data_IF_304017934586
#
_entry.id   IF_304017934586
#
_cell.length_a   1.000
_cell.length_b   1.000
_cell.length_c   1.000
_cell.angle_alpha   90.00
_cell.angle_beta   90.00
_cell.angle_gamma   90.00
#
_symmetry.space_group_name_H-M   'P 1'
#
loop_
_entity.id
_entity.type
_entity.pdbx_description
1 polymer ?
#
# COMPACT_ATOMS: atom_id res chain seq x y z
N UNK A 1 16.41 -12.90 10.19
CA UNK A 1 15.88 -12.25 8.75
C UNK A 1 14.79 -11.12 8.77
N UNK A 2 15.19 -9.60 8.16
CA UNK A 2 14.67 -8.89 8.06
C UNK A 2 13.26 -8.72 7.30
N UNK A 3 12.39 -8.00 8.02
CA UNK A 3 11.03 -7.70 7.74
C UNK A 3 11.41 -7.15 6.08
N UNK A 4 11.72 -6.23 6.01
CA UNK A 4 11.86 -5.33 4.58
C UNK A 4 12.17 -6.46 3.69
N UNK A 5 13.16 -7.36 3.95
CA UNK A 5 14.08 -8.07 3.41
C UNK A 5 12.69 -8.93 2.67
N UNK A 6 11.74 -9.55 3.32
CA UNK A 6 10.72 -10.36 2.85
C UNK A 6 10.03 -9.40 2.23
N UNK A 7 9.49 -8.64 2.47
CA UNK A 7 8.45 -7.46 1.51
C UNK A 7 9.54 -7.44 0.01
N UNK A 8 10.52 -7.01 0.24
CA UNK A 8 11.04 -7.00 -1.15
C UNK A 8 11.61 -7.91 -2.28
N UNK A 9 11.02 -9.65 -1.34
CA UNK A 9 11.25 -10.48 -2.14
C UNK A 9 9.76 -10.75 -2.63
N UNK A 10 8.79 -10.38 -2.31
CA UNK A 10 7.44 -10.25 -2.73
C UNK A 10 7.15 -9.62 -4.29
N UNK A 11 6.80 -10.46 -4.78
CA UNK A 11 5.97 -9.58 -6.33
C UNK A 11 5.17 -8.51 -6.04
N UNK A 12 4.37 -8.69 -5.10
CA UNK A 12 2.96 -7.99 -5.53
C UNK A 12 3.76 -6.40 -4.74
N UNK A 13 3.34 -5.43 -4.90
CA UNK A 13 3.71 -4.13 -4.51
C UNK A 13 2.83 -4.31 -3.04
N UNK A 14 3.59 -3.86 -1.86
CA UNK A 14 3.03 -3.59 -0.78
C UNK A 14 3.95 -2.01 -0.07
N UNK A 15 2.73 -1.82 0.47
CA UNK A 15 2.37 -0.08 0.98
C UNK A 15 1.87 -0.40 2.63
N UNK A 16 2.81 0.01 3.54
CA UNK A 16 2.55 0.39 5.11
C UNK A 16 2.52 1.50 5.38
N UNK A 17 0.85 1.79 5.91
CA UNK A 17 1.20 3.49 6.58
C UNK A 17 0.26 3.83 7.66
N UNK A 18 1.03 4.46 8.84
CA UNK A 18 0.59 4.68 9.97
C UNK A 18 -0.58 4.55 10.21
N UNK A 19 -1.18 4.94 11.61
CA UNK A 19 -2.88 5.65 12.01
C UNK A 19 -3.22 7.03 11.39
N UNK A 20 -2.02 7.28 11.02
CA UNK A 20 -2.70 9.08 10.21
C UNK A 20 -2.34 8.69 9.08
N UNK A 21 -2.04 7.60 8.42
CA UNK A 21 -2.19 7.81 6.69
C UNK A 21 -1.08 7.85 6.43
N UNK A 22 0.23 7.70 7.16
CA UNK A 22 1.67 8.62 6.23
C UNK A 22 2.42 7.88 6.08
N UNK A 23 3.05 7.57 5.23
CA UNK A 23 4.00 5.95 4.29
C UNK A 23 5.05 5.90 5.39
N UNK A 24 5.28 4.60 5.87
CA UNK A 24 6.58 3.84 6.97
C UNK A 24 7.29 2.98 6.13
N UNK A 25 6.51 2.48 4.56
CA UNK A 25 7.00 1.70 4.20
C UNK A 25 6.54 0.93 3.05
N UNK A 26 7.54 1.06 1.72
CA UNK A 26 6.66 0.09 0.83
C UNK A 26 8.06 -0.77 -0.25
N UNK A 27 7.45 -1.93 -0.71
CA UNK A 27 8.50 -2.40 -1.35
C UNK A 27 8.73 -1.89 -2.27
N UNK A 28 9.90 -2.43 -3.33
CA UNK A 28 10.29 -2.18 -4.56
C UNK A 28 9.58 -2.30 -5.62
N UNK A 29 8.37 -3.09 -5.52
CA UNK A 29 7.49 -3.29 -6.07
C UNK A 29 6.51 -1.68 -6.46
N UNK A 30 5.96 -1.78 -5.29
CA UNK A 30 5.07 -0.76 -5.07
C UNK A 30 6.05 0.54 -5.00
N UNK A 31 7.24 0.80 -4.98
CA UNK A 31 7.91 1.48 -5.23
C UNK A 31 8.48 2.09 -6.81
N UNK A 32 8.54 1.05 -7.46
CA UNK A 32 8.01 0.82 -9.08
C UNK A 32 7.06 1.39 -10.00
N UNK A 33 6.22 0.73 -9.01
CA UNK A 33 4.55 1.32 -9.19
C UNK A 33 4.19 2.57 -9.22
N UNK A 34 4.53 3.33 -8.55
CA UNK A 34 4.25 4.78 -8.37
C UNK A 34 5.23 6.04 -8.53
N UNK A 35 6.41 4.86 -8.82
CA UNK A 35 7.81 5.73 -9.56
C UNK A 35 8.82 6.88 -8.13
N UNK A 36 8.70 6.30 -7.01
CA UNK A 36 9.21 6.97 -6.24
C UNK A 36 9.82 6.32 -5.34
N UNK A 37 10.56 6.73 -4.83
CA UNK A 37 11.98 5.94 -3.62
C UNK A 37 11.12 6.39 -2.28
N UNK A 38 10.89 5.41 -1.34
CA UNK A 38 10.88 5.49 -0.22
C UNK A 38 11.45 6.67 0.54
N UNK A 39 13.26 6.89 0.53
CA UNK A 39 13.46 8.11 1.34
C UNK A 39 12.91 9.32 0.87
N UNK A 40 12.22 9.15 -0.12
CA UNK A 40 11.93 10.55 -0.98
C UNK A 40 10.52 11.16 -0.31
N UNK A 41 9.45 9.71 0.03
CA UNK A 41 8.20 10.10 0.18
C UNK A 41 8.19 9.56 1.79
N UNK A 42 8.79 8.96 2.51
CA UNK A 42 7.92 8.55 4.08
C UNK A 42 8.30 9.54 4.94
N UNK A 43 7.22 8.89 5.48
CA UNK A 43 6.38 9.71 6.68
C UNK A 43 5.46 11.17 5.84
N UNK A 44 5.31 11.15 4.44
CA UNK A 44 4.50 11.88 3.87
C UNK A 44 2.83 11.81 3.89
N UNK A 45 2.28 12.24 4.01
CA UNK A 45 0.88 11.66 3.90
C UNK A 45 0.36 10.60 2.27
N UNK A 46 -0.32 9.57 2.59
CA UNK A 46 -0.29 8.61 1.05
C UNK A 46 -1.04 9.53 0.27
N UNK A 47 -1.96 9.80 0.80
CA UNK A 47 -2.88 10.94 -0.45
C UNK A 47 -2.19 12.09 -1.19
N UNK A 48 -1.38 12.36 -0.54
CA UNK A 48 -0.26 13.70 -1.29
C UNK A 48 0.13 12.88 -2.72
N UNK A 49 0.46 11.63 -2.38
CA UNK A 49 1.20 10.92 -3.76
C UNK A 49 -0.48 10.22 -4.55
N UNK A 50 -1.09 9.83 -3.69
CA UNK A 50 -2.31 9.18 -4.36
C UNK A 50 -3.51 9.14 -4.00
N UNK A 51 -3.86 10.73 -4.04
CA UNK A 51 -5.38 11.30 -3.75
C UNK A 51 -6.68 10.55 -3.96
N UNK A 52 -6.88 9.58 -4.70
CA UNK A 52 -7.54 8.23 -5.00
C UNK A 52 -7.66 7.57 -3.78
N UNK A 53 -6.36 7.61 -3.27
CA UNK A 53 -6.14 6.40 -2.19
C UNK A 53 -7.18 6.03 -1.55
N UNK A 54 -7.83 4.63 -0.85
CA UNK A 54 -8.39 4.42 -0.02
C UNK A 54 -7.95 3.71 1.15
N UNK A 55 -7.02 4.32 1.51
CA UNK A 55 -6.42 4.34 3.26
C UNK A 55 -7.28 4.97 3.86
N UNK A 56 -7.39 6.07 3.68
CA UNK A 56 -8.07 7.01 4.79
C UNK A 56 -9.64 6.52 4.94
N UNK A 57 -10.72 5.44 4.00
CA UNK A 57 -11.57 4.92 4.50
C UNK A 57 -11.36 3.84 5.35
N UNK A 58 -10.41 2.93 5.08
CA UNK A 58 -9.77 1.75 6.09
C UNK A 58 -9.43 2.13 7.13
N UNK A 59 -8.79 3.43 7.58
CA UNK A 59 -8.18 3.63 8.59
C UNK A 59 -9.23 4.59 9.40
N UNK A 60 -10.73 4.94 8.79
CA UNK A 60 -11.60 5.67 9.49
C UNK A 60 -13.11 4.44 10.07
N UNK A 61 -13.05 3.80 9.00
CA UNK A 61 -13.65 2.55 9.62
C UNK A 61 -13.39 1.19 9.63
N UNK A 62 -12.10 0.72 10.02
CA UNK A 62 -11.60 -0.16 10.56
C UNK A 62 -11.88 -1.39 9.47
N UNK A 63 -12.06 -1.67 8.23
CA UNK A 63 -12.47 -2.60 7.90
C UNK A 63 -11.70 -2.35 6.58
N UNK A 64 -11.78 -4.12 5.78
CA UNK A 64 -11.03 -4.03 4.77
C UNK A 64 -11.79 -3.74 3.74
N UNK A 65 -10.79 -3.16 2.61
CA UNK A 65 -11.07 -2.85 1.28
C UNK A 65 -10.46 -3.83 0.24
N UNK A 66 -11.04 -4.95 -0.15
CA UNK A 66 -10.88 -5.62 -0.89
C UNK A 66 -10.89 -5.59 -2.27
N UNK A 67 -10.15 -6.35 -3.48
CA UNK A 67 -9.94 -6.71 -4.48
C UNK A 67 -10.23 -5.78 -5.69
N UNK A 68 -10.29 -4.13 -5.10
CA UNK A 68 -10.66 -2.87 -5.58
C UNK A 68 -9.91 -3.08 -7.06
N UNK A 69 -10.50 -3.09 -8.35
CA UNK A 69 -10.15 -3.05 -9.50
C UNK A 69 -9.91 -0.87 -9.85
N UNK A 70 -8.16 -0.74 -10.17
CA UNK A 70 -8.43 0.88 -10.35
C UNK A 70 -7.89 0.90 -11.84
N UNK A 71 -8.09 2.19 -12.13
CA UNK A 71 -7.60 2.63 -13.49
C UNK A 71 -7.26 3.54 -13.23
N UNK A 72 -5.39 3.94 -13.03
CA UNK A 72 -4.46 5.26 -12.79
C UNK A 72 -3.98 6.03 -14.31
N UNK A 73 -4.10 6.77 -14.96
CA UNK A 73 -3.32 7.04 -15.95
C UNK A 73 -2.84 6.10 -17.42
N UNK A 74 -4.27 5.24 -16.96
CA UNK A 74 -4.29 3.93 -18.19
C UNK A 74 -3.57 2.62 -17.54
N UNK A 75 -3.33 2.56 -16.75
CA UNK A 75 -2.61 1.62 -15.91
C UNK A 75 -3.69 0.94 -14.60
N UNK A 76 -4.09 -0.40 -15.02
CA UNK A 76 -4.84 -1.04 -14.30
C UNK A 76 -4.54 -2.22 -13.25
N UNK A 77 -4.54 -2.21 -12.30
CA UNK A 77 -4.71 -2.62 -11.25
C UNK A 77 -5.70 -3.01 -10.44
N UNK A 78 -5.15 -4.21 -9.24
CA UNK A 78 -6.26 -4.43 -7.89
C UNK A 78 -5.40 -4.19 -6.88
N UNK A 79 -6.60 -3.62 -6.14
CA UNK A 79 -5.50 -3.10 -4.36
C UNK A 79 -6.05 -3.94 -3.58
N UNK A 80 -5.99 -4.01 -2.60
CA UNK A 80 -6.54 -4.76 -1.11
C UNK A 80 -6.01 -3.82 -0.09
N UNK A 81 -6.52 -3.49 1.14
CA UNK A 81 -6.11 -2.40 1.75
C UNK A 81 -6.86 -3.12 2.98
N UNK A 82 -5.95 -3.36 4.21
CA UNK A 82 -6.25 -4.20 5.30
C UNK A 82 -5.60 -3.14 6.84
N UNK A 83 -6.90 -3.31 7.91
CA UNK A 83 -6.21 -2.55 8.83
C UNK A 83 -4.95 -3.29 9.21
N UNK A 84 -4.06 -2.67 10.03
CA UNK A 84 -3.22 -3.41 10.72
C UNK A 84 -3.20 -3.17 12.12
N UNK A 85 -3.86 -4.65 13.31
CA UNK A 85 -4.00 -4.23 14.79
C UNK A 85 -3.13 -5.26 15.55
N UNK A 86 -2.25 -4.50 16.24
CA UNK A 86 -1.37 -5.35 17.39
C UNK A 86 -1.67 -4.86 18.42
N UNK A 87 -1.56 -6.05 19.21
CA UNK A 87 -2.31 -5.99 20.74
C UNK A 87 -3.53 -5.33 21.31
N UNK A 88 -4.75 -5.96 20.05
CA UNK A 88 -5.64 -5.33 20.15
C UNK A 88 -5.60 -3.35 19.67
N UNK A 89 -4.26 -3.23 19.14
CA UNK A 89 -4.17 -1.14 19.32
C UNK A 89 -4.23 -1.31 17.69
N UNK A 90 -4.62 -0.44 17.05
CA UNK A 90 -4.96 -0.14 15.73
C UNK A 90 -4.00 0.62 15.31
N UNK A 91 -2.77 0.04 14.26
CA UNK A 91 -1.35 0.70 14.24
C UNK A 91 -1.36 1.53 12.81
N UNK A 92 -2.36 1.17 12.02
CA UNK A 92 -2.35 1.18 10.40
C UNK A 92 -3.08 0.36 9.39
N UNK A 93 -2.30 0.71 8.70
CA UNK A 93 -2.73 -0.29 7.27
C UNK A 93 -1.35 -0.87 6.60
N UNK A 94 -1.92 -2.09 5.92
CA UNK A 94 -1.16 -2.36 4.81
C UNK A 94 -1.82 -2.59 3.29
N UNK A 95 -1.48 -2.18 2.26
CA UNK A 95 -1.78 -2.51 1.02
C UNK A 95 -1.02 -3.16 0.09
N UNK A 96 -1.93 -4.20 -0.63
CA UNK A 96 -1.45 -5.05 -1.64
C UNK A 96 -1.96 -4.66 -2.88
N UNK A 97 -0.97 -4.42 -4.05
CA UNK A 97 -1.14 -3.97 -5.38
C UNK A 97 -0.85 -4.97 -6.07
N UNK A 98 -1.47 -5.09 -7.35
CA UNK A 98 -1.06 -6.04 -8.25
C UNK A 98 -1.26 -5.93 -9.68
N UNK A 99 -0.96 -5.75 -10.42
CA UNK A 99 -1.11 -4.96 -11.66
C UNK A 99 -1.40 -6.05 -12.71
N UNK A 100 -2.15 -5.83 -13.70
CA UNK A 100 -2.86 -6.64 -14.40
C UNK A 100 -1.58 -7.52 -15.05
N UNK A 101 -0.28 -6.93 -15.41
CA UNK A 101 0.47 -7.40 -15.96
C UNK A 101 1.61 -8.51 -15.12
N UNK A 102 1.18 -8.26 -13.99
CA UNK A 102 1.70 -9.75 -12.87
C UNK A 102 0.39 -11.01 -13.13
N UNK A 103 -0.71 -10.36 -13.46
CA UNK A 103 -2.06 -11.55 -12.80
C UNK A 103 -1.77 -12.46 -14.58
N UNK A 104 -1.67 -11.80 -15.57
CA UNK A 104 -1.47 -12.78 -16.63
C UNK A 104 -0.11 -13.62 -16.55
N UNK A 105 0.85 -13.23 -15.79
CA UNK A 105 1.91 -15.07 -15.76
C UNK A 105 1.61 -15.65 -14.91
#
# INVERSE_FOLDING_TARGET
>A
MKANSIFNAIRHGILICNADGCIEFFNRVYGEFIGRELRDVRNRPITELRPGSHVPEVLRFRRPIENILRNENGQEYFASIYPLVESEMFNGTISLVTTIGQIEE
#
